data_IF_767755149811
#
_entry.id   IF_767755149811
#
_cell.length_a   1.000
_cell.length_b   1.000
_cell.length_c   1.000
_cell.angle_alpha   90.00
_cell.angle_beta   90.00
_cell.angle_gamma   90.00
#
_symmetry.space_group_name_H-M   'P 1'
#
loop_
_entity.id
_entity.type
_entity.pdbx_description
1 polymer ?
#
# COMPACT_ATOMS: atom_id res chain seq x y z
N UNK A 1 27.93 5.63 -13.99
CA UNK A 1 27.00 5.11 -14.69
C UNK A 1 25.31 5.74 -13.93
N UNK A 2 24.24 5.74 -15.07
CA UNK A 2 23.13 6.45 -14.60
C UNK A 2 21.98 5.54 -13.97
N UNK A 3 21.71 5.71 -12.53
CA UNK A 3 20.67 5.06 -11.60
C UNK A 3 19.67 4.65 -12.17
N UNK A 4 18.91 5.64 -13.04
CA UNK A 4 17.82 6.31 -13.74
C UNK A 4 17.46 4.50 -14.92
N UNK A 5 18.81 3.96 -14.94
CA UNK A 5 18.33 3.37 -16.51
C UNK A 5 18.92 1.72 -15.55
N UNK A 6 19.24 1.85 -14.55
CA UNK A 6 19.35 0.49 -13.31
C UNK A 6 18.15 -0.22 -13.16
N UNK A 7 17.91 -1.61 -13.60
CA UNK A 7 16.27 -2.42 -13.35
C UNK A 7 16.99 -3.47 -12.16
N UNK A 8 16.31 -3.18 -11.39
CA UNK A 8 16.11 -4.32 -10.00
C UNK A 8 15.31 -5.57 -10.71
N UNK A 9 15.12 -6.89 -11.59
CA UNK A 9 14.78 -8.30 -11.30
C UNK A 9 14.28 -8.60 -9.46
N UNK A 10 12.60 -8.92 -9.51
CA UNK A 10 12.27 -9.74 -8.00
C UNK A 10 11.41 -10.62 -8.50
N UNK A 11 11.46 -11.41 -7.71
CA UNK A 11 10.21 -12.30 -7.52
C UNK A 11 9.29 -11.34 -6.66
N UNK A 12 8.21 -11.17 -7.14
CA UNK A 12 6.52 -10.62 -6.74
C UNK A 12 5.78 -11.44 -6.69
N UNK A 13 4.99 -11.62 -5.75
CA UNK A 13 3.15 -11.78 -5.67
C UNK A 13 2.59 -11.41 -4.43
N UNK A 14 1.23 -10.28 -5.22
CA UNK A 14 0.50 -9.87 -4.03
C UNK A 14 -0.64 -10.41 -3.68
N UNK A 15 -1.30 -10.04 -2.85
CA UNK A 15 -2.36 -10.89 -2.10
C UNK A 15 -3.78 -9.97 -1.52
N UNK A 16 -4.79 -10.42 -1.05
CA UNK A 16 -5.52 -9.48 -0.16
C UNK A 16 -4.43 -9.51 1.16
N UNK A 17 -4.36 -11.13 1.72
CA UNK A 17 -3.74 -11.25 2.79
C UNK A 17 -1.84 -11.62 3.21
N UNK A 18 -0.90 -11.63 3.60
CA UNK A 18 0.29 -12.05 3.56
C UNK A 18 0.20 -13.57 3.72
N UNK A 19 -0.85 -14.25 4.63
CA UNK A 19 -0.68 -15.64 4.45
C UNK A 19 -1.83 -16.16 3.30
N UNK A 20 -2.16 -15.11 2.95
CA UNK A 20 -2.15 -16.20 1.58
C UNK A 20 -1.73 -16.16 0.00
N UNK A 21 -0.74 -14.70 -0.07
CA UNK A 21 0.33 -14.63 -1.23
C UNK A 21 1.06 -15.68 -0.81
N UNK A 22 1.74 -16.25 0.26
CA UNK A 22 2.61 -17.38 0.67
C UNK A 22 1.95 -18.45 0.03
N UNK A 23 0.73 -19.01 0.71
CA UNK A 23 -0.23 -20.15 0.74
C UNK A 23 0.19 -20.18 -1.48
N UNK A 24 -0.35 -18.96 -1.95
CA UNK A 24 -0.78 -19.33 -3.36
C UNK A 24 0.43 -19.60 -4.22
N UNK A 25 1.92 -19.00 -3.25
CA UNK A 25 3.16 -19.38 -4.42
C UNK A 25 3.94 -20.85 -3.77
N UNK A 26 4.11 -20.71 -2.28
CA UNK A 26 4.53 -21.98 -1.74
C UNK A 26 5.23 -23.32 -2.36
N UNK A 27 3.78 -23.78 -3.28
CA UNK A 27 3.59 -24.84 -4.27
C UNK A 27 5.09 -25.05 -5.39
N UNK A 28 4.39 -23.50 -6.13
CA UNK A 28 5.19 -23.30 -7.21
C UNK A 28 6.60 -23.49 -6.66
N UNK A 29 7.51 -22.09 -5.73
CA UNK A 29 8.22 -21.82 -4.97
C UNK A 29 9.25 -22.86 -4.98
N UNK A 30 8.59 -24.06 -4.36
CA UNK A 30 9.24 -25.40 -3.41
C UNK A 30 9.72 -26.02 -4.98
N UNK A 31 8.42 -26.17 -6.05
CA UNK A 31 8.89 -26.54 -7.17
C UNK A 31 10.49 -26.27 -8.11
N UNK A 32 10.08 -24.89 -8.54
CA UNK A 32 11.20 -24.50 -9.17
C UNK A 32 12.34 -24.85 -8.23
N UNK A 33 12.39 -24.53 -7.01
CA UNK A 33 13.56 -24.76 -5.97
C UNK A 33 13.88 -25.68 -6.21
N UNK A 34 13.70 -27.17 -5.86
CA UNK A 34 13.90 -28.06 -6.49
C UNK A 34 14.42 -28.77 -7.51
N UNK A 35 13.21 -28.58 -8.92
CA UNK A 35 13.45 -29.23 -10.00
C UNK A 35 14.76 -28.37 -10.78
N UNK A 36 15.15 -27.14 -10.82
CA UNK A 36 15.64 -25.55 -11.40
C UNK A 36 16.95 -25.92 -10.95
N UNK A 37 16.55 -25.15 -9.68
CA UNK A 37 17.94 -24.83 -9.04
C UNK A 37 18.62 -25.99 -8.10
N UNK A 38 18.13 -27.26 -7.83
CA UNK A 38 18.78 -28.57 -7.26
C UNK A 38 19.70 -29.45 -8.25
N UNK A 39 18.14 -30.31 -9.03
CA UNK A 39 18.23 -31.17 -9.86
C UNK A 39 18.90 -30.79 -10.74
N UNK A 40 18.81 -29.89 -11.38
CA UNK A 40 19.46 -28.93 -13.27
C UNK A 40 20.40 -27.98 -12.78
N UNK A 41 20.43 -27.41 -11.84
CA UNK A 41 21.89 -26.46 -11.28
C UNK A 41 22.59 -26.88 -10.59
N UNK A 42 22.66 -28.39 -10.18
CA UNK A 42 23.19 -28.47 -8.97
C UNK A 42 23.81 -28.05 -7.68
N UNK A 43 23.02 -26.89 -7.50
CA UNK A 43 23.04 -26.01 -6.32
C UNK A 43 22.29 -27.14 -5.39
N UNK A 44 23.99 -26.39 -4.15
CA UNK A 44 23.56 -27.55 -3.25
C UNK A 44 22.10 -26.95 -2.22
N UNK A 45 21.86 -27.80 -1.42
CA UNK A 45 20.16 -27.57 -0.79
C UNK A 45 20.33 -26.76 -0.17
N UNK A 46 19.20 -25.77 -0.06
CA UNK A 46 19.07 -24.41 1.03
C UNK A 46 19.49 -24.85 2.07
N UNK A 47 20.50 -23.93 3.19
CA UNK A 47 20.15 -23.78 4.42
C UNK A 47 18.60 -23.98 5.49
N UNK A 48 18.01 -23.24 4.92
CA UNK A 48 16.71 -22.98 5.47
C UNK A 48 15.32 -23.66 5.22
N UNK A 49 14.75 -24.12 5.99
CA UNK A 49 13.65 -24.79 6.27
C UNK A 49 12.30 -24.37 5.63
N UNK A 50 12.52 -22.88 5.68
CA UNK A 50 10.93 -22.00 4.95
C UNK A 50 12.06 -21.18 4.41
N UNK A 51 12.50 -21.29 2.69
CA UNK A 51 13.51 -20.71 2.09
C UNK A 51 12.72 -19.31 1.65
N UNK A 52 10.93 -19.41 1.35
CA UNK A 52 9.87 -18.35 0.72
C UNK A 52 9.81 -17.41 1.94
N UNK A 53 9.56 -17.40 3.23
CA UNK A 53 9.86 -16.96 4.18
C UNK A 53 10.77 -15.89 4.72
N UNK A 54 11.80 -16.59 4.49
CA UNK A 54 13.30 -15.81 4.67
C UNK A 54 13.70 -14.82 3.80
N UNK A 55 13.25 -15.77 2.54
CA UNK A 55 13.68 -14.26 1.26
C UNK A 55 12.63 -13.01 1.57
N UNK A 56 11.46 -13.15 1.81
CA UNK A 56 10.19 -12.10 2.33
C UNK A 56 11.21 -11.00 3.35
N UNK A 57 11.30 -12.14 4.64
CA UNK A 57 12.29 -11.44 5.65
C UNK A 57 13.22 -10.77 5.06
N UNK A 58 13.94 -10.92 4.57
CA UNK A 58 15.33 -10.52 3.86
C UNK A 58 15.11 -9.00 3.03
N UNK A 59 13.50 -9.04 2.17
CA UNK A 59 13.32 -8.38 0.74
C UNK A 59 14.00 -8.66 -0.30
N UNK A 60 14.70 -10.00 -0.30
CA UNK A 60 14.89 -10.44 -1.58
C UNK A 60 13.81 -10.85 -2.95
N UNK A 61 12.75 -11.40 -1.64
CA UNK A 61 11.18 -12.17 -2.45
C UNK A 61 10.29 -11.48 -1.91
N UNK A 62 9.48 -10.59 -2.59
CA UNK A 62 7.76 -9.54 -2.52
C UNK A 62 6.99 -10.47 -2.67
N UNK A 63 6.32 -11.08 -1.70
CA UNK A 63 5.48 -11.78 -1.78
C UNK A 63 4.58 -11.28 -0.18
N UNK A 64 3.07 -10.90 -0.39
CA UNK A 64 2.16 -10.26 0.39
C UNK A 64 1.55 -9.58 0.26
N UNK A 65 0.86 -8.63 1.09
CA UNK A 65 -0.15 -7.87 0.92
C UNK A 65 0.27 -6.47 0.19
N UNK A 66 -0.43 -5.36 -0.45
CA UNK A 66 0.42 -4.26 -1.06
C UNK A 66 1.31 -3.78 -0.09
N UNK A 67 0.85 -3.37 1.23
CA UNK A 67 1.76 -2.82 2.02
C UNK A 67 2.86 -3.60 2.78
N UNK A 68 3.28 -4.85 2.72
CA UNK A 68 3.84 -5.65 2.92
C UNK A 68 5.32 -5.84 1.66
N UNK A 69 4.66 -5.69 0.25
CA UNK A 69 5.61 -5.53 -0.89
C UNK A 69 5.81 -3.71 -0.86
N UNK A 70 5.21 -2.84 -1.03
CA UNK A 70 5.51 -1.82 -0.41
C UNK A 70 7.01 -1.50 0.06
N UNK A 71 7.26 -2.02 1.58
CA UNK A 71 7.76 -2.12 2.33
C UNK A 71 9.05 -2.66 1.84
N UNK A 72 8.64 -3.52 1.51
CA UNK A 72 9.55 -4.33 0.83
C UNK A 72 10.79 -3.11 -0.43
N UNK A 73 9.91 -2.97 -1.00
CA UNK A 73 10.55 -2.13 -2.40
C UNK A 73 11.19 -1.17 -1.57
N UNK A 74 10.57 -0.06 -0.63
CA UNK A 74 11.19 0.92 -0.01
C UNK A 74 12.43 0.52 0.57
N UNK A 75 12.95 -0.39 0.93
CA UNK A 75 14.00 -1.50 1.84
C UNK A 75 15.32 -1.66 0.98
N UNK A 76 14.45 -2.02 -0.72
CA UNK A 76 15.51 -1.99 -1.87
C UNK A 76 15.98 -0.65 -1.84
N UNK A 77 15.12 0.75 -2.16
CA UNK A 77 15.56 1.98 -2.32
C UNK A 77 16.84 2.34 -1.33
N UNK A 78 16.57 1.47 -0.21
CA UNK A 78 17.15 2.25 0.90
C UNK A 78 18.75 1.29 0.27
N UNK A 79 18.75 0.08 0.36
CA UNK A 79 19.77 -0.59 -0.25
C UNK A 79 20.52 -0.38 -1.13
N UNK A 80 19.86 0.67 -2.19
CA UNK A 80 20.30 0.83 -3.17
C UNK A 80 21.43 2.17 -3.76
N UNK A 81 21.41 2.88 -2.28
CA UNK A 81 22.45 4.11 -1.74
C UNK A 81 22.58 4.89 -3.35
N UNK A 82 21.07 5.39 -3.45
CA UNK A 82 21.01 5.89 -4.60
C UNK A 82 19.94 5.71 -5.73
N UNK A 83 19.18 4.44 -5.61
CA UNK A 83 17.82 4.36 -5.69
C UNK A 83 18.20 3.42 -7.18
N UNK A 84 16.94 2.78 -8.00
CA UNK A 84 17.14 2.53 -9.44
C UNK A 84 15.79 3.01 -9.86
N UNK A 85 16.05 3.25 -11.57
CA UNK A 85 15.16 3.62 -12.30
C UNK A 85 13.57 2.51 -12.65
N UNK A 86 13.89 1.55 -11.97
CA UNK A 86 12.56 1.10 -12.33
C UNK A 86 12.98 -0.77 -11.96
N UNK A 87 11.76 -0.99 -11.73
CA UNK A 87 11.99 -2.24 -10.82
C UNK A 87 11.01 -3.37 -11.97
N UNK A 88 11.41 -4.33 -11.84
CA UNK A 88 11.00 -5.58 -13.04
C UNK A 88 10.60 -6.90 -12.10
N UNK A 89 9.24 -7.32 -12.95
CA UNK A 89 8.90 -8.77 -12.33
C UNK A 89 9.93 -9.79 -13.05
N UNK A 90 10.22 -10.57 -12.34
CA UNK A 90 10.60 -12.21 -12.49
C UNK A 90 9.08 -12.88 -12.97
N UNK A 91 9.18 -13.32 -14.36
CA UNK A 91 7.89 -14.20 -14.36
C UNK A 91 8.34 -15.58 -13.96
N UNK A 92 7.88 -16.01 -12.62
CA UNK A 92 8.16 -17.07 -11.69
C UNK A 92 7.40 -18.03 -12.06
N UNK A 93 5.86 -17.66 -12.30
CA UNK A 93 4.98 -18.97 -12.52
C UNK A 93 4.62 -19.87 -11.43
N UNK A 94 4.89 -19.36 -9.86
CA UNK A 94 4.64 -19.90 -8.47
C UNK A 94 3.28 -20.13 -8.30
N UNK A 95 2.23 -19.36 -9.01
CA UNK A 95 0.64 -19.26 -8.78
C UNK A 95 0.16 -19.75 -9.87
N UNK A 96 -0.99 -20.15 -10.04
CA UNK A 96 -2.35 -20.41 -11.06
C UNK A 96 -2.37 -18.60 -11.67
N UNK A 97 -2.75 -19.10 -13.51
CA UNK A 97 -2.88 -17.96 -13.72
C UNK A 97 -3.47 -16.71 -13.39
N UNK A 98 -4.72 -17.16 -12.86
CA UNK A 98 -6.25 -16.05 -12.37
C UNK A 98 -5.81 -15.69 -10.92
N UNK A 99 -4.65 -15.90 -10.20
CA UNK A 99 -3.76 -15.40 -9.09
C UNK A 99 -2.54 -14.39 -8.94
N UNK A 100 -1.97 -14.90 -10.15
CA UNK A 100 -0.83 -13.81 -10.76
C UNK A 100 -1.20 -12.59 -11.52
N UNK A 101 -2.46 -12.86 -12.53
CA UNK A 101 -3.09 -11.73 -12.57
C UNK A 101 -3.84 -11.00 -11.35
N UNK A 102 -4.54 -11.15 -10.64
CA UNK A 102 -5.05 -10.68 -9.62
C UNK A 102 -3.91 -10.08 -8.71
N UNK A 103 -2.60 -10.41 -8.81
CA UNK A 103 -1.55 -9.92 -7.73
C UNK A 103 -0.77 -8.75 -8.92
N UNK A 104 -0.78 -9.16 -10.49
CA UNK A 104 -0.78 -8.04 -11.19
C UNK A 104 -1.92 -6.46 -11.11
N UNK A 105 -2.98 -7.09 -10.56
CA UNK A 105 -3.58 -5.91 -10.66
C UNK A 105 -3.38 -4.79 -9.07
N UNK A 106 -3.57 -5.96 -8.14
CA UNK A 106 -3.34 -4.93 -6.66
C UNK A 106 -1.63 -4.25 -6.73
N UNK A 107 -0.74 -5.22 -7.98
CA UNK A 107 0.30 -4.62 -7.63
C UNK A 107 0.33 -2.93 -8.50
N UNK A 108 -0.28 -2.51 -9.51
CA UNK A 108 -0.86 -1.69 -10.25
C UNK A 108 -1.77 -0.85 -9.62
N UNK A 109 -2.62 -1.42 -8.75
CA UNK A 109 -3.50 -0.26 -7.74
C UNK A 109 -3.16 0.44 -6.88
N UNK A 110 -2.28 -0.15 -6.12
CA UNK A 110 -1.71 0.26 -4.78
C UNK A 110 -0.63 -0.01 -4.64
N UNK A 111 0.30 -0.50 -5.17
CA UNK A 111 1.83 -0.27 -5.02
C UNK A 111 2.71 0.76 -5.97
N UNK A 112 2.10 0.44 -7.35
CA UNK A 112 2.97 1.73 -8.37
C UNK A 112 2.66 2.79 -7.72
N UNK A 113 1.15 3.53 -7.97
CA UNK A 113 1.05 4.72 -6.95
C UNK A 113 2.23 6.04 -6.58
N UNK A 114 2.63 4.63 -5.06
CA UNK A 114 3.31 4.96 -3.97
C UNK A 114 4.43 4.91 -4.74
N UNK A 115 5.27 5.20 -5.69
CA UNK A 115 6.47 5.25 -6.33
C UNK A 115 6.62 5.99 -7.46
N UNK A 116 5.41 6.75 -8.16
CA UNK A 116 5.53 7.29 -9.21
C UNK A 116 5.35 8.75 -9.03
N UNK A 117 4.99 9.55 -7.88
CA UNK A 117 4.64 10.40 -7.24
C UNK A 117 3.03 11.08 -7.78
N UNK A 118 2.53 10.10 -8.32
CA UNK A 118 1.23 10.43 -8.36
C UNK A 118 0.11 10.66 -7.05
N UNK A 119 0.40 10.39 -6.07
CA UNK A 119 -0.31 10.46 -4.88
C UNK A 119 0.30 11.41 -3.73
N UNK A 120 1.15 12.04 -3.81
CA UNK A 120 1.88 13.03 -3.17
C UNK A 120 0.69 14.26 -2.73
N UNK A 121 0.82 14.74 -3.26
CA UNK A 121 -0.39 16.36 -3.66
C UNK A 121 -1.85 15.61 -3.04
N UNK A 122 -2.09 14.46 -2.99
CA UNK A 122 -3.34 13.84 -2.80
C UNK A 122 -3.43 13.69 -1.47
N UNK A 123 -2.61 12.95 -1.03
CA UNK A 123 -2.34 12.78 0.43
C UNK A 123 -2.23 14.14 1.16
N UNK A 124 -0.94 14.55 0.32
CA UNK A 124 -1.03 15.76 1.35
C UNK A 124 -2.09 16.42 1.63
N UNK A 125 -3.03 17.14 0.31
CA UNK A 125 -4.02 17.95 0.45
C UNK A 125 -5.15 17.19 1.18
N UNK A 126 -5.10 15.87 1.40
CA UNK A 126 -6.24 14.84 2.29
C UNK A 126 -5.95 15.27 4.22
N UNK A 127 -4.45 14.78 4.31
CA UNK A 127 -4.07 15.33 5.18
C UNK A 127 -4.29 16.96 5.98
N UNK A 128 -3.73 17.53 5.29
CA UNK A 128 -3.84 19.01 5.52
C UNK A 128 -5.53 19.36 5.99
N UNK A 129 -5.97 19.04 4.84
CA UNK A 129 -7.73 19.06 5.16
C UNK A 129 -7.98 18.73 6.48
N UNK A 130 -7.66 17.35 7.04
CA UNK A 130 -8.34 16.60 8.12
C UNK A 130 -8.23 17.35 9.17
N UNK A 131 -6.72 18.00 9.20
CA UNK A 131 -5.80 18.22 10.23
C UNK A 131 -6.43 19.92 10.45
N UNK A 132 -6.92 20.58 9.89
CA UNK A 132 -7.04 22.00 9.37
C UNK A 132 -8.84 21.81 9.41
N UNK A 133 -9.67 20.85 9.64
CA UNK A 133 -10.82 20.66 9.63
C UNK A 133 -11.71 21.68 10.74
N UNK A 134 -11.44 22.57 11.68
CA UNK A 134 -11.66 23.06 12.43
C UNK A 134 -12.13 24.82 11.66
N UNK A 135 -11.15 24.93 11.38
CA UNK A 135 -10.61 26.21 10.68
C UNK A 135 -11.20 26.72 9.33
N UNK A 136 -11.84 25.07 8.73
CA UNK A 136 -12.49 24.72 6.95
C UNK A 136 -13.56 24.96 7.44
N UNK A 137 -13.85 23.87 7.64
CA UNK A 137 -15.44 23.75 8.36
C UNK A 137 -16.43 24.36 9.72
N UNK A 138 -15.70 24.79 10.38
CA UNK A 138 -16.12 25.52 11.65
C UNK A 138 -17.02 26.97 11.08
N UNK A 139 -16.31 27.74 10.59
CA UNK A 139 -17.40 28.87 9.80
C UNK A 139 -18.85 28.33 9.35
N UNK A 140 -18.87 27.23 8.75
CA UNK A 140 -20.00 26.66 7.72
C UNK A 140 -21.26 26.40 8.94
N UNK A 141 -20.61 26.03 9.99
CA UNK A 141 -21.77 25.63 11.16
C UNK A 141 -22.15 26.76 12.03
N UNK A 142 -21.47 27.88 12.34
CA UNK A 142 -21.66 29.17 12.54
C UNK A 142 -22.90 29.71 11.66
N UNK A 143 -22.10 29.72 10.11
CA UNK A 143 -22.97 30.09 8.96
C UNK A 143 -25.07 29.90 9.25
N UNK A 144 -24.88 28.27 9.14
CA UNK A 144 -25.91 27.47 9.15
C UNK A 144 -26.69 27.95 10.30
N UNK A 145 -26.32 28.26 11.95
CA UNK A 145 -26.60 28.28 12.95
C UNK A 145 -27.29 30.00 12.87
N UNK A 146 -26.63 30.90 11.98
CA UNK A 146 -27.02 32.05 11.52
C UNK A 146 -28.55 31.94 11.00
N UNK A 147 -28.24 31.32 10.08
CA UNK A 147 -29.59 31.01 9.13
C UNK A 147 -30.78 30.70 9.73
N UNK A 148 -31.34 29.95 10.44
CA UNK A 148 -32.03 29.21 11.46
C UNK A 148 -32.62 30.32 12.67
N UNK A 149 -31.53 31.18 13.20
CA UNK A 149 -32.13 32.26 13.68
C UNK A 149 -32.30 33.60 13.48
N UNK A 150 -31.73 33.91 11.89
CA UNK A 150 -32.52 34.66 10.75
C UNK A 150 -33.69 34.47 10.52
N UNK A 151 -34.60 33.36 10.82
CA UNK A 151 -35.44 32.53 9.99
C UNK A 151 -36.78 32.26 11.53
N UNK A 152 -36.25 32.53 12.28
CA UNK A 152 -36.72 32.89 13.20
C UNK A 152 -36.92 31.25 14.03
N UNK A 153 -36.55 30.30 13.52
CA UNK A 153 -36.46 29.03 13.69
C UNK A 153 -35.28 28.30 14.82
N UNK A 154 -35.80 27.44 15.92
CA UNK A 154 -34.85 27.12 16.69
C UNK A 154 -33.86 26.49 15.87
N UNK A 155 -32.42 25.97 16.31
CA UNK A 155 -31.55 25.03 15.97
C UNK A 155 -32.07 23.60 15.97
N UNK A 156 -32.38 22.79 15.43
CA UNK A 156 -32.58 21.38 15.46
C UNK A 156 -31.84 20.39 16.63
N UNK A 157 -32.21 19.81 17.28
CA UNK A 157 -31.21 18.77 18.12
C UNK A 157 -30.02 18.20 17.95
N UNK A 158 -30.54 18.11 16.58
CA UNK A 158 -29.95 17.05 15.47
C UNK A 158 -28.83 17.87 14.45
N UNK A 159 -28.80 18.88 15.21
CA UNK A 159 -27.52 19.80 13.98
C UNK A 159 -26.10 19.63 14.37
N UNK A 160 -26.02 19.24 15.70
CA UNK A 160 -24.70 18.07 15.44
C UNK A 160 -23.93 17.57 15.00
N UNK A 161 -24.85 16.49 14.43
CA UNK A 161 -24.62 15.14 13.91
C UNK A 161 -24.71 15.21 12.39
N UNK A 162 -25.81 16.18 11.73
CA UNK A 162 -25.88 16.45 10.25
C UNK A 162 -25.30 17.43 9.35
N UNK A 163 -24.46 18.39 10.44
CA UNK A 163 -23.79 19.58 10.27
C UNK A 163 -22.22 18.90 9.94
N UNK A 164 -21.36 19.25 8.50
CA UNK A 164 -20.43 19.31 8.39
C UNK A 164 -19.54 20.47 9.47
N UNK A 165 -18.43 19.60 9.90
CA UNK A 165 -17.80 21.05 11.14
C UNK A 165 -18.19 20.77 12.67
N UNK A 166 -19.82 20.41 12.66
CA UNK A 166 -20.39 20.49 14.32
C UNK A 166 -19.63 19.69 15.04
N UNK A 167 -19.07 18.35 14.65
CA UNK A 167 -18.14 17.58 15.60
C UNK A 167 -17.27 18.64 16.24
N UNK A 168 -16.69 19.38 15.66
CA UNK A 168 -15.30 19.78 15.62
C UNK A 168 -14.78 20.93 16.09
N UNK A 169 -16.37 21.66 16.42
CA UNK A 169 -16.58 23.01 17.31
C UNK A 169 -16.61 22.70 18.28
N UNK A 170 -17.26 21.74 19.14
CA UNK A 170 -17.80 21.03 19.97
C UNK A 170 -18.99 21.64 20.75
N UNK A 171 -19.85 21.13 21.82
CA UNK A 171 -20.87 22.32 21.90
C UNK A 171 -20.76 23.56 22.33
N UNK A 172 -21.32 24.53 21.76
CA UNK A 172 -20.89 25.80 22.50
C UNK A 172 -22.14 26.19 23.46
N UNK A 173 -21.26 25.75 24.66
CA UNK A 173 -22.13 25.97 25.55
C UNK A 173 -22.64 27.06 26.29
N UNK A 174 -23.85 27.70 26.42
CA UNK A 174 -24.63 29.13 26.32
C UNK A 174 -23.82 29.90 27.45
#
# INVERSE_FOLDING_TARGET
MDRAKWRLVVNVHVAEEDELALRQVQVGERRETVTYFEETLGRPPGRHDDPLREGVRQGTTLVGTPDTVIKGIERLVELSQGGFGGLLFRAHEWASREETLRSYELFARYVMPRFQGSLATIIDSNEWCRENRRTIFGPNVEAIRRAYRDAGREVPSEFLWRTSGARDVGPTIP
#
